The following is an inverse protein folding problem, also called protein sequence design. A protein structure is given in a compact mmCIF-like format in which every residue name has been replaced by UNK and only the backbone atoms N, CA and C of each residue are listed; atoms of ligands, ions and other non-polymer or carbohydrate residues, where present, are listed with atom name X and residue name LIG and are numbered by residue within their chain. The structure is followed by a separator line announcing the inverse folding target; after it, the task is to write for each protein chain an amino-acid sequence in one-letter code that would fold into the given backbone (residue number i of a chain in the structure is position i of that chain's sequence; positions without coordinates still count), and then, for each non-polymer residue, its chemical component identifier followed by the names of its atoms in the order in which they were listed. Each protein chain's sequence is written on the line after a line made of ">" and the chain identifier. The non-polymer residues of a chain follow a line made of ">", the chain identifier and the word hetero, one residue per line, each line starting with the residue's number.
data_IF_039722971968
#
_entry.id   IF_039722971968
#
_cell.length_a   1.000
_cell.length_b   1.000
_cell.length_c   1.000
_cell.angle_alpha   90.00
_cell.angle_beta   90.00
_cell.angle_gamma   90.00
#
_symmetry.space_group_name_H-M   'P 1'
#
loop_
_entity.id
_entity.type
_entity.pdbx_description
1 polymer ?
#
# COMPACT_ATOMS: atom_id res chain seq x y z
N UNK A 1 11.34 12.56 33.98
CA UNK A 1 10.97 13.42 32.43
C UNK A 1 11.51 12.38 31.00
N UNK A 2 11.72 11.70 31.33
CA UNK A 2 12.45 10.81 30.19
C UNK A 2 11.50 9.85 29.25
N UNK A 3 10.48 9.75 29.73
CA UNK A 3 9.82 8.92 28.65
C UNK A 3 9.31 9.06 27.55
N UNK A 4 9.24 10.46 27.29
CA UNK A 4 8.49 10.70 25.72
C UNK A 4 9.77 10.85 25.17
N UNK A 5 10.43 10.70 25.22
CA UNK A 5 11.65 10.89 23.90
C UNK A 5 11.94 9.34 23.34
N UNK A 6 11.49 7.97 24.05
CA UNK A 6 11.93 6.61 23.59
C UNK A 6 10.90 6.32 22.63
N UNK A 7 10.01 6.55 22.61
CA UNK A 7 8.67 6.55 21.77
C UNK A 7 8.75 7.04 20.53
N UNK A 8 9.40 8.44 20.54
CA UNK A 8 10.00 9.12 19.50
C UNK A 8 10.86 8.49 18.70
N UNK A 9 11.94 7.88 19.13
CA UNK A 9 12.97 7.10 18.90
C UNK A 9 12.45 5.52 18.25
N UNK A 10 11.39 5.00 18.39
CA UNK A 10 11.00 3.62 18.17
C UNK A 10 10.42 4.29 16.80
N UNK A 11 9.48 5.20 16.61
CA UNK A 11 8.72 5.57 15.19
C UNK A 11 10.06 5.85 14.50
N UNK A 12 10.99 6.68 14.73
CA UNK A 12 11.71 6.47 13.54
C UNK A 12 12.43 5.46 13.19
N UNK A 13 13.10 4.82 14.00
CA UNK A 13 13.37 3.73 13.10
C UNK A 13 12.33 2.50 12.83
N UNK A 14 11.08 2.73 13.34
CA UNK A 14 10.46 2.02 12.31
C UNK A 14 10.12 2.69 10.71
N UNK A 15 10.05 4.01 10.82
CA UNK A 15 9.89 4.92 9.52
C UNK A 15 11.54 5.09 9.08
N UNK A 16 12.65 4.83 9.39
CA UNK A 16 13.84 4.29 8.52
C UNK A 16 13.87 3.04 8.36
N UNK A 17 12.74 1.93 8.79
CA UNK A 17 13.06 0.41 7.99
C UNK A 17 11.48 0.36 7.38
N UNK A 18 10.90 1.00 7.46
CA UNK A 18 9.80 1.55 6.48
C UNK A 18 9.55 2.15 4.97
N UNK A 19 11.20 2.64 5.06
CA UNK A 19 11.78 3.54 3.84
C UNK A 19 13.35 2.85 3.22
N UNK A 20 13.93 1.76 4.65
CA UNK A 20 14.61 0.81 3.85
C UNK A 20 14.68 -0.26 3.24
N UNK A 21 13.41 -0.92 3.65
CA UNK A 21 12.73 -1.80 3.00
C UNK A 21 12.23 -1.51 1.69
N UNK A 22 12.07 -0.37 0.98
CA UNK A 22 11.67 0.02 -0.04
C UNK A 22 12.33 -0.52 -1.44
N UNK A 23 13.85 -0.75 -1.45
CA UNK A 23 14.40 -1.19 -2.68
C UNK A 23 14.90 -2.06 -2.65
N UNK A 24 14.49 -3.17 -2.39
CA UNK A 24 14.93 -4.22 -2.45
C UNK A 24 14.13 -5.33 -3.82
N UNK A 25 12.98 -4.72 -4.01
CA UNK A 25 12.35 -5.24 -5.25
C UNK A 25 12.92 -4.50 -6.08
N UNK A 26 13.22 -4.93 -7.15
CA UNK A 26 13.76 -4.21 -8.71
C UNK A 26 12.45 -3.69 -9.65
N UNK A 27 11.59 -4.26 -8.74
CA UNK A 27 9.84 -4.20 -9.74
C UNK A 27 8.66 -3.26 -8.74
N UNK A 28 8.16 -2.68 -9.04
CA UNK A 28 6.39 -2.30 -9.00
C UNK A 28 6.26 -2.98 -8.03
N UNK A 29 6.77 -3.37 -6.55
CA UNK A 29 5.95 -4.46 -5.49
C UNK A 29 6.05 -5.68 -6.20
N UNK A 30 5.46 -6.50 -5.64
CA UNK A 30 4.77 -7.80 -6.15
C UNK A 30 3.39 -8.27 -7.41
N UNK A 31 3.52 -9.43 -7.64
CA UNK A 31 2.39 -9.47 -8.65
C UNK A 31 1.31 -9.24 -8.35
N UNK A 32 1.19 -9.73 -6.95
CA UNK A 32 0.25 -9.35 -6.11
C UNK A 32 -0.48 -8.01 -5.69
N UNK A 33 0.52 -7.21 -5.29
CA UNK A 33 0.09 -5.72 -5.02
C UNK A 33 0.24 -5.29 -6.20
N UNK A 34 0.59 -5.51 -7.37
CA UNK A 34 0.45 -4.82 -8.95
C UNK A 34 -0.89 -5.38 -9.39
N UNK A 35 -1.75 -6.33 -9.03
CA UNK A 35 -3.15 -6.70 -9.26
C UNK A 35 -4.27 -5.55 -8.62
N UNK A 36 -3.72 -5.37 -7.48
CA UNK A 36 -4.07 -4.18 -6.81
C UNK A 36 -4.22 -2.92 -6.83
N UNK A 37 -3.00 -2.23 -7.49
CA UNK A 37 -2.79 -1.32 -8.14
C UNK A 37 -3.61 -1.42 -9.61
N UNK A 38 -3.68 -2.44 -10.27
CA UNK A 38 -4.04 -2.27 -11.79
C UNK A 38 -5.59 -2.43 -11.42
N UNK A 39 -6.59 -2.93 -10.23
CA UNK A 39 -7.30 -2.69 -9.97
C UNK A 39 -8.06 -1.05 -9.55
N UNK A 40 -6.67 -0.49 -8.78
CA UNK A 40 -7.16 0.94 -8.60
C UNK A 40 -7.61 1.73 -9.44
N UNK A 41 -6.07 1.44 -10.25
CA UNK A 41 -6.50 2.64 -11.91
C UNK A 41 -7.75 2.42 -12.74
N UNK A 42 -8.11 1.37 -12.78
CA UNK A 42 -8.92 0.74 -13.31
C UNK A 42 -10.53 1.16 -13.35
N UNK A 43 -10.63 1.03 -11.71
CA UNK A 43 -11.58 2.12 -11.49
C UNK A 43 -11.93 3.17 -11.23
N UNK A 44 -10.59 4.33 -11.48
CA UNK A 44 -10.59 5.58 -11.57
C UNK A 44 -10.62 5.82 -13.38
N UNK A 45 -9.55 5.03 -13.84
CA UNK A 45 -9.62 5.61 -15.44
C UNK A 45 -10.45 4.67 -16.66
N UNK A 46 -11.17 3.72 -15.87
CA UNK A 46 -12.10 2.96 -17.05
C UNK A 46 -13.45 2.81 -15.97
N UNK A 47 -13.38 3.07 -14.90
CA UNK A 47 -14.97 2.97 -14.37
C UNK A 47 -14.90 1.08 -14.06
N UNK A 48 -13.89 0.21 -14.07
CA UNK A 48 -14.02 -1.36 -14.27
C UNK A 48 -12.73 -1.73 -13.64
N UNK A 49 -13.76 -2.68 -12.89
CA UNK A 49 -12.72 -4.05 -12.12
C UNK A 49 -11.50 -4.62 -13.38
N UNK A 50 -11.76 -4.10 -14.66
CA UNK A 50 -10.98 -5.17 -15.76
C UNK A 50 -9.95 -4.32 -15.90
N UNK A 51 -8.35 -5.83 -15.61
CA UNK A 51 -7.22 -5.05 -15.45
C UNK A 51 -6.65 -5.56 -16.93
N UNK A 52 -7.40 -5.73 -17.32
CA UNK A 52 -6.48 -6.29 -18.95
C UNK A 52 -5.48 -5.38 -19.90
N UNK A 53 -6.08 -4.54 -19.81
CA UNK A 53 -5.27 -2.99 -20.11
C UNK A 53 -3.72 -2.85 -20.04
N UNK A 54 -4.28 -2.82 -18.43
CA UNK A 54 -2.65 -3.00 -17.35
C UNK A 54 -1.27 -3.26 -18.04
N UNK A 55 -1.64 -4.41 -18.37
CA UNK A 55 -0.49 -5.56 -19.15
C UNK A 55 0.15 -5.00 -19.57
N UNK A 56 0.23 -3.71 -20.38
CA UNK A 56 1.24 -3.46 -21.18
C UNK A 56 2.11 -1.83 -20.57
N UNK A 57 1.30 -1.83 -19.29
CA UNK A 57 2.09 -0.06 -18.26
C UNK A 57 2.79 -1.38 -17.68
N UNK A 58 2.11 -2.20 -16.53
CA UNK A 58 3.34 -2.99 -15.72
C UNK A 58 4.21 -4.06 -16.33
N UNK A 59 4.39 -4.46 -17.53
CA UNK A 59 5.35 -5.28 -18.28
C UNK A 59 5.26 -6.96 -17.80
N UNK A 60 4.16 -7.20 -17.31
CA UNK A 60 4.11 -8.57 -16.56
C UNK A 60 2.89 -8.94 -16.47
N UNK A 61 3.26 -10.58 -17.00
CA UNK A 61 2.20 -10.84 -16.83
C UNK A 61 1.16 -11.53 -15.38
N UNK A 62 0.05 -11.06 -15.30
CA UNK A 62 -0.65 -11.61 -14.13
C UNK A 62 -0.97 -13.43 -14.09
N UNK A 63 -0.09 -13.85 -13.38
CA UNK A 63 -0.47 -15.19 -13.03
C UNK A 63 -1.18 -15.64 -12.04
N UNK A 64 -1.82 -14.90 -10.50
CA UNK A 64 -2.92 -15.02 -9.72
C UNK A 64 -4.09 -14.37 -10.05
N UNK A 65 -4.95 -14.36 -11.12
CA UNK A 65 -6.36 -13.64 -11.19
C UNK A 65 -7.13 -14.42 -12.34
N UNK A 66 -8.42 -13.76 -12.15
CA UNK A 66 -9.79 -14.38 -13.11
C UNK A 66 -9.33 -13.99 -13.99
N UNK A 67 -9.16 -15.08 -15.05
CA UNK A 67 -9.71 -14.44 -16.78
C UNK A 67 -10.77 -15.19 -17.24
N UNK A 68 -11.39 -14.52 -17.60
CA UNK A 68 -12.67 -14.79 -18.42
C UNK A 68 -12.99 -15.16 -20.07
N UNK A 69 -13.51 -15.71 -20.70
CA UNK A 69 -13.28 -16.59 -21.89
C UNK A 69 -13.40 -15.54 -22.98
N UNK A 70 -13.88 -14.24 -22.81
CA UNK A 70 -14.02 -13.10 -23.79
C UNK A 70 -12.04 -12.52 -23.57
N UNK A 71 -11.72 -12.72 -22.82
CA UNK A 71 -9.94 -11.99 -22.15
C UNK A 71 -9.88 -11.47 -21.58
N UNK A 72 -10.74 -10.92 -21.12
CA UNK A 72 -11.04 -10.00 -19.34
C UNK A 72 -10.60 -10.42 -18.45
N UNK A 73 -9.92 -9.62 -17.27
CA UNK A 73 -8.79 -9.96 -16.75
C UNK A 73 -9.21 -9.26 -15.18
N UNK A 74 -9.47 -9.78 -13.93
CA UNK A 74 -10.01 -9.56 -12.93
C UNK A 74 -8.95 -9.80 -11.67
N UNK A 75 -8.62 -8.66 -11.11
CA UNK A 75 -8.21 -9.41 -9.54
C UNK A 75 -9.07 -10.24 -8.68
N UNK A 76 -8.31 -11.62 -8.59
CA UNK A 76 -9.28 -12.26 -7.42
C UNK A 76 -8.76 -12.32 -5.61
N UNK A 77 -8.24 -11.03 -5.60
CA UNK A 77 -7.92 -10.57 -4.40
C UNK A 77 -8.82 -9.33 -3.57
N UNK A 78 -9.12 -9.27 -2.65
CA UNK A 78 -9.89 -8.60 -1.97
C UNK A 78 -9.99 -6.95 -2.37
N UNK A 79 -11.06 -6.15 -2.76
CA UNK A 79 -11.09 -4.96 -3.42
C UNK A 79 -10.91 -4.11 -2.37
N UNK A 80 -10.80 -4.32 -1.41
CA UNK A 80 -11.34 -3.57 0.00
C UNK A 80 -9.96 -1.90 -0.17
N UNK A 81 -8.40 -2.36 -0.19
CA UNK A 81 -7.43 -1.27 -0.47
C UNK A 81 -7.55 -0.85 -1.57
N UNK A 82 -7.77 -1.19 -2.84
CA UNK A 82 -8.50 -1.10 -4.12
C UNK A 82 -9.40 0.03 -4.04
N UNK A 83 -10.57 -0.02 -3.55
CA UNK A 83 -11.38 0.69 -3.43
C UNK A 83 -10.41 2.12 -2.38
N UNK A 84 -10.14 1.78 -1.26
CA UNK A 84 -9.38 2.88 -0.50
C UNK A 84 -9.16 3.89 -0.79
N UNK A 85 -7.75 2.93 -2.44
CA UNK A 85 -6.85 3.34 -2.76
C UNK A 85 -7.36 5.18 -3.92
N UNK A 86 -8.80 4.50 -4.57
CA UNK A 86 -9.03 5.10 -5.45
C UNK A 86 -9.14 6.93 -5.67
N UNK A 87 -9.58 7.47 -4.23
CA UNK A 87 -9.34 8.61 -4.06
C UNK A 87 -7.63 9.35 -4.43
N UNK A 88 -7.35 8.41 -3.81
CA UNK A 88 -5.68 8.65 -3.81
C UNK A 88 -4.75 9.03 -4.91
N UNK A 89 -5.70 7.84 -5.98
CA UNK A 89 -5.03 7.55 -7.26
C UNK A 89 -5.55 8.87 -7.83
N UNK A 90 -6.69 9.51 -7.65
CA UNK A 90 -7.25 10.13 -8.35
C UNK A 90 -6.41 11.46 -8.65
N UNK A 91 -5.90 11.71 -7.26
CA UNK A 91 -5.38 13.07 -6.39
C UNK A 91 -3.39 12.36 -7.50
N UNK A 92 -3.24 11.56 -7.03
CA UNK A 92 -1.73 11.19 -7.60
C UNK A 92 -1.52 11.35 -8.87
N UNK A 93 -2.35 11.17 -9.66
CA UNK A 93 -2.91 11.46 -11.06
C UNK A 93 -2.75 12.75 -11.86
N UNK A 94 -3.26 13.72 -10.83
CA UNK A 94 -2.53 15.48 -11.58
C UNK A 94 -1.80 15.59 -11.17
N UNK A 95 -0.52 15.29 -10.39
CA UNK A 95 0.69 15.22 -10.40
C UNK A 95 1.53 14.18 -11.38
N UNK A 96 1.61 13.08 -11.40
CA UNK A 96 2.02 12.07 -11.84
C UNK A 96 1.34 12.16 -13.54
N UNK A 97 0.53 12.55 -13.89
CA UNK A 97 -0.35 12.16 -15.05
C UNK A 97 -0.70 10.83 -15.58
N UNK A 98 -1.40 10.73 -16.73
CA UNK A 98 -2.09 9.21 -16.82
C UNK A 98 -0.75 8.43 -16.47
N UNK A 99 -1.53 6.91 -16.39
CA UNK A 99 -0.73 5.90 -16.38
C UNK A 99 0.24 5.37 -17.17
N UNK A 100 1.70 5.07 -17.24
CA UNK A 100 2.55 5.21 -17.88
C UNK A 100 3.47 4.08 -17.33
N UNK A 101 4.13 3.13 -18.28
CA UNK A 101 5.24 2.40 -17.59
C UNK A 101 6.16 2.40 -16.87
N UNK A 102 6.65 4.19 -17.22
CA UNK A 102 7.59 4.58 -15.96
C UNK A 102 6.97 5.28 -14.88
N UNK A 103 5.82 5.26 -14.89
CA UNK A 103 4.85 6.03 -13.40
C UNK A 103 4.59 4.97 -12.91
N UNK A 104 4.17 3.41 -13.00
CA UNK A 104 3.81 2.64 -12.60
C UNK A 104 4.27 2.42 -11.08
N UNK A 105 5.98 2.45 -11.00
CA UNK A 105 6.57 2.45 -9.66
C UNK A 105 5.99 3.53 -8.47
N UNK A 106 6.53 4.27 -9.40
CA UNK A 106 6.41 6.09 -8.09
C UNK A 106 4.71 5.72 -7.86
N UNK A 107 3.48 5.98 -8.64
CA UNK A 107 2.36 5.87 -8.44
C UNK A 107 2.19 4.34 -7.40
N UNK A 108 2.16 3.48 -7.83
CA UNK A 108 1.90 2.38 -6.98
C UNK A 108 2.74 2.61 -5.24
N UNK A 109 3.85 3.08 -5.53
CA UNK A 109 4.87 3.54 -4.29
C UNK A 109 3.58 4.38 -3.39
N UNK A 110 3.44 5.67 -4.20
CA UNK A 110 2.78 6.67 -2.89
C UNK A 110 1.59 6.42 -2.58
N UNK A 111 0.64 5.45 -3.33
CA UNK A 111 -0.46 4.63 -2.89
C UNK A 111 -0.35 3.75 -1.47
N UNK A 112 0.78 3.56 -1.60
CA UNK A 112 1.33 2.06 -0.50
C UNK A 112 1.46 2.99 0.95
N UNK A 113 2.20 4.19 0.21
CA UNK A 113 2.51 5.06 1.64
C UNK A 113 1.56 5.62 2.29
N UNK A 114 0.27 5.83 1.05
CA UNK A 114 -0.94 7.06 1.73
C UNK A 114 -2.04 5.63 2.35
N UNK A 115 -2.29 4.66 1.76
CA UNK A 115 -3.24 3.78 2.24
C UNK A 115 -2.46 2.16 3.53
N UNK A 116 -1.37 2.30 3.50
CA UNK A 116 -0.96 1.14 4.50
C UNK A 116 0.06 1.82 5.00
N UNK A 117 1.04 2.60 5.07
CA UNK A 117 2.11 3.37 6.07
C UNK A 117 1.45 4.77 6.99
N UNK A 118 1.56 5.61 6.36
CA UNK A 118 1.31 6.52 7.15
C UNK A 118 -0.55 6.31 8.12
N UNK A 119 -1.59 5.47 7.94
CA UNK A 119 -2.03 5.12 8.94
C UNK A 119 -1.57 4.85 10.29
N UNK A 120 -0.42 3.96 10.25
CA UNK A 120 0.10 3.41 11.26
C UNK A 120 1.16 4.33 12.14
N UNK A 121 1.79 5.08 11.48
CA UNK A 121 2.47 6.50 11.38
C UNK A 121 1.32 7.20 12.18
N UNK A 122 0.37 7.69 11.49
CA UNK A 122 -0.71 8.82 12.51
C UNK A 122 -0.72 7.79 14.05
N UNK A 123 -1.51 6.39 13.71
CA UNK A 123 -1.78 5.84 15.01
C UNK A 123 -0.84 5.81 15.92
N UNK A 124 0.61 6.07 15.77
CA UNK A 124 1.49 5.89 16.39
C UNK A 124 1.58 7.16 17.45
N UNK A 125 1.77 8.33 16.30
CA UNK A 125 1.68 9.74 16.85
C UNK A 125 0.66 10.08 17.90
N UNK A 126 -0.83 9.59 18.01
CA UNK A 126 -1.54 10.12 18.73
C UNK A 126 -1.70 9.38 19.72
N UNK A 127 -0.64 7.89 19.99
CA UNK A 127 -0.66 6.98 21.48
C UNK A 127 0.18 7.89 22.06
N UNK A 128 1.57 7.86 20.92
CA UNK A 128 2.57 9.31 22.01
C UNK A 128 2.21 10.13 22.47
N UNK A 129 0.97 11.19 22.08
CA UNK A 129 0.18 11.86 22.57
C UNK A 129 -0.43 11.37 23.46
N UNK A 130 -0.98 10.75 23.53
CA UNK A 130 -2.05 9.69 24.94
C UNK A 130 -0.98 9.44 25.84
N UNK A 131 0.22 9.58 25.96
CA UNK A 131 1.72 9.31 26.81
C UNK A 131 1.35 7.58 26.47
N UNK A 132 1.44 6.69 25.87
CA UNK A 132 1.04 5.02 26.06
C UNK A 132 2.41 4.80 26.09
N UNK A 133 3.04 3.97 27.12
CA UNK A 133 4.17 3.63 27.58
C UNK A 133 5.12 3.14 26.14
N UNK A 134 6.28 3.00 26.20
CA UNK A 134 7.04 2.27 25.12
C UNK A 134 7.14 1.14 24.76
N UNK A 135 6.76 -0.06 25.58
CA UNK A 135 6.54 -1.03 25.25
C UNK A 135 5.38 -1.54 24.43
N UNK A 136 4.00 -0.56 24.86
CA UNK A 136 2.64 -0.80 24.33
C UNK A 136 3.00 -0.24 22.31
N UNK A 137 3.54 0.51 22.57
CA UNK A 137 3.98 1.63 20.94
C UNK A 137 4.83 0.08 20.27
N UNK A 138 5.90 -0.27 20.98
CA UNK A 138 6.84 -0.67 20.53
C UNK A 138 6.36 -2.28 19.92
N UNK A 139 5.17 -2.90 20.78
CA UNK A 139 4.18 -3.96 20.20
C UNK A 139 3.72 -3.45 19.22
N UNK A 140 2.97 -2.60 18.97
CA UNK A 140 1.96 -1.48 18.19
C UNK A 140 3.09 -1.69 16.62
N UNK A 141 4.04 -1.29 16.94
CA UNK A 141 4.84 -1.22 15.55
C UNK A 141 5.86 -2.20 14.97
N UNK A 142 6.08 -3.18 15.68
CA UNK A 142 7.21 -4.20 15.33
C UNK A 142 6.28 -5.84 15.34
N UNK A 143 5.69 -5.70 16.75
CA UNK A 143 5.30 -7.09 16.95
C UNK A 143 3.40 -7.36 16.79
N UNK A 144 3.07 -6.46 15.44
CA UNK A 144 1.48 -6.74 14.97
C UNK A 144 1.21 -7.12 13.67
N UNK A 145 0.37 -7.65 13.15
CA UNK A 145 0.13 -7.73 12.00
C UNK A 145 0.43 -6.68 11.27
N UNK A 146 -0.08 -5.20 12.34
CA UNK A 146 -0.13 -3.72 11.41
C UNK A 146 1.72 -3.79 11.02
N UNK A 147 2.39 -4.61 11.49
CA UNK A 147 3.86 -3.91 10.81
C UNK A 147 4.27 -4.51 9.43
N UNK A 148 4.08 -5.32 8.96
CA UNK A 148 3.79 -6.14 7.42
C UNK A 148 2.71 -5.81 6.81
N UNK A 149 1.32 -5.27 7.38
CA UNK A 149 0.94 -4.20 6.54
C UNK A 149 0.79 -3.40 6.06
N UNK A 150 1.97 -2.49 7.17
CA UNK A 150 2.19 -0.68 6.72
C UNK A 150 3.02 -0.99 5.63
N UNK A 151 3.93 -2.12 5.64
CA UNK A 151 5.03 -2.25 4.75
C UNK A 151 4.21 -2.86 3.07
N UNK A 152 3.35 -3.34 2.99
CA UNK A 152 2.92 -3.79 2.11
C UNK A 152 1.50 -3.06 1.26
N UNK A 153 1.50 -3.23 0.35
CA UNK A 153 0.43 -3.03 -0.83
C UNK A 153 -1.03 -4.13 -0.84
N UNK A 154 -1.13 -4.41 1.01
CA UNK A 154 -1.72 -6.01 1.17
C UNK A 154 -3.45 -5.59 1.68
N UNK A 155 -4.41 -6.13 1.69
CA UNK A 155 -5.42 -6.24 1.66
C UNK A 155 -6.26 -7.17 3.07
N UNK A 156 -5.31 -7.82 3.63
CA UNK A 156 -5.64 -9.19 4.66
C UNK A 156 -6.02 -8.32 5.89
N UNK A 157 -5.72 -7.52 6.31
CA UNK A 157 -5.46 -6.62 7.74
C UNK A 157 -7.56 -5.68 7.82
N UNK A 158 -7.91 -5.56 6.62
CA UNK A 158 -9.03 -4.79 6.72
C UNK A 158 -10.57 -5.94 6.91
N UNK A 159 -10.12 -7.10 6.50
CA UNK A 159 -10.95 -8.03 6.71
C UNK A 159 -10.88 -9.44 7.93
N UNK A 160 -9.81 -8.73 8.84
CA UNK A 160 -9.29 -9.26 10.09
C UNK A 160 -10.14 -9.59 11.41
N UNK A 161 -11.13 -8.86 11.07
CA UNK A 161 -12.47 -8.43 12.31
C UNK A 161 -13.47 -9.36 11.75
#
# INVERSE_FOLDING_TARGET
>A
MERRNSGIYLLLVYILIAAYLLPLFSGAGSEDDLTRWATTISIVEKNSFDISWTKDLIRSDFNDVTKTPDGRIYSNKSPGISFLSAPFYAIVKVILGKPTPENVRTSWFVLRIIVSTIPLIVLAIWLIGMEVDTYSLGVLLFATPLFPYSLLYYSHVLTAV
#
